data_IF_004193441722
#
_entry.id   IF_004193441722
#
_cell.length_a   1.000
_cell.length_b   1.000
_cell.length_c   1.000
_cell.angle_alpha   90.00
_cell.angle_beta   90.00
_cell.angle_gamma   90.00
#
_symmetry.space_group_name_H-M   'P 1'
#
loop_
_entity.id
_entity.type
_entity.pdbx_description
1 polymer ?
#
# COMPACT_ATOMS: atom_id res chain seq x y z
N UNK A 1 11.13 49.79 -7.70
CA UNK A 1 11.25 48.93 -6.40
C UNK A 1 9.54 49.79 -6.18
N UNK A 2 8.81 48.69 -6.03
CA UNK A 2 6.90 47.90 -4.87
C UNK A 2 6.85 47.05 -5.15
N UNK A 3 6.58 46.20 -4.27
CA UNK A 3 6.86 44.87 -4.20
C UNK A 3 5.13 44.37 -4.60
N UNK A 4 5.71 43.31 -5.65
CA UNK A 4 3.99 42.03 -5.97
C UNK A 4 3.83 41.42 -4.82
N UNK A 5 2.88 41.82 -4.19
CA UNK A 5 2.36 40.49 -3.31
C UNK A 5 1.57 39.58 -3.98
N UNK A 6 2.48 38.28 -3.45
CA UNK A 6 1.73 37.05 -3.72
C UNK A 6 0.37 36.55 -2.89
N UNK A 7 -0.62 36.71 -4.04
CA UNK A 7 -2.28 36.30 -3.13
C UNK A 7 -2.22 35.01 -3.23
N UNK A 8 -2.01 34.78 -1.89
CA UNK A 8 -3.01 32.88 -1.64
C UNK A 8 -3.53 32.94 -2.04
N UNK A 9 -4.43 32.37 -2.97
CA UNK A 9 -5.88 32.12 -2.90
C UNK A 9 -6.23 30.76 -3.88
N UNK A 10 -5.53 29.95 -3.68
CA UNK A 10 -6.10 28.56 -4.07
C UNK A 10 -7.70 28.49 -3.36
N UNK A 11 -8.36 28.04 -4.56
CA UNK A 11 -9.67 27.77 -3.95
C UNK A 11 -10.54 27.03 -3.35
N UNK A 12 -10.64 27.39 -2.10
CA UNK A 12 -11.07 26.33 -1.14
C UNK A 12 -11.71 25.42 -1.33
N UNK A 13 -10.88 24.06 -1.63
CA UNK A 13 -11.33 22.75 -1.18
C UNK A 13 -11.04 22.74 0.61
N UNK A 14 -12.81 22.96 1.51
CA UNK A 14 -12.82 23.22 2.49
C UNK A 14 -11.88 22.52 3.38
N UNK A 15 -10.74 22.48 3.85
CA UNK A 15 -10.01 21.74 4.56
C UNK A 15 -10.49 22.45 5.83
N UNK A 16 -11.66 22.18 6.82
CA UNK A 16 -11.84 23.11 8.39
C UNK A 16 -10.34 22.43 8.75
N UNK A 17 -9.29 23.24 8.89
CA UNK A 17 -8.08 23.33 9.90
C UNK A 17 -8.62 23.70 11.66
N UNK A 18 -9.04 22.59 12.32
CA UNK A 18 -9.59 22.96 13.52
C UNK A 18 -8.01 22.97 14.12
N UNK A 19 -7.29 23.91 14.37
CA UNK A 19 -6.30 23.99 15.24
C UNK A 19 -6.78 25.02 16.16
N UNK A 20 -7.12 23.77 17.47
CA UNK A 20 -7.55 25.02 18.44
C UNK A 20 -8.45 24.22 19.15
N UNK A 21 -8.60 23.04 19.43
CA UNK A 21 -9.19 22.60 20.63
C UNK A 21 -8.47 20.92 20.75
N UNK A 22 -8.46 20.50 22.07
CA UNK A 22 -8.11 19.39 22.39
C UNK A 22 -8.36 17.91 22.26
N UNK A 23 -7.13 17.41 21.77
CA UNK A 23 -7.77 15.64 21.92
C UNK A 23 -8.50 15.32 21.37
N UNK A 24 -9.00 15.16 20.06
CA UNK A 24 -9.70 14.42 18.99
C UNK A 24 -8.62 13.42 18.39
N UNK A 25 -9.21 11.93 19.69
CA UNK A 25 -8.12 10.94 19.33
C UNK A 25 -8.59 10.63 17.82
N UNK A 26 -7.55 9.60 17.55
CA UNK A 26 -7.40 9.39 15.56
C UNK A 26 -9.31 8.35 15.81
N UNK A 27 -9.43 7.66 16.81
CA UNK A 27 -10.81 6.55 16.67
C UNK A 27 -11.88 8.25 16.27
N UNK A 28 -12.02 9.34 16.91
CA UNK A 28 -12.53 10.57 16.88
C UNK A 28 -12.61 11.18 15.05
N UNK A 29 -11.19 11.03 14.93
CA UNK A 29 -11.08 11.31 13.10
C UNK A 29 -11.34 10.40 12.39
N UNK A 30 -11.61 8.82 12.20
CA UNK A 30 -12.15 7.84 11.72
C UNK A 30 -13.67 7.97 11.83
N UNK A 31 -14.18 8.34 12.83
CA UNK A 31 -15.96 8.10 13.45
C UNK A 31 -16.03 9.79 12.19
N UNK A 32 -15.56 10.36 12.47
CA UNK A 32 -16.33 12.36 11.53
C UNK A 32 -16.09 11.68 10.38
N UNK A 33 -14.63 10.92 9.74
CA UNK A 33 -14.59 11.02 8.44
C UNK A 33 -15.88 9.74 8.00
N UNK A 34 -16.24 8.77 8.72
CA UNK A 34 -17.39 7.54 8.71
C UNK A 34 -18.66 8.69 8.31
N UNK A 35 -18.17 9.69 9.25
CA UNK A 35 -19.98 10.41 9.27
C UNK A 35 -19.90 11.47 8.16
N UNK A 36 -18.85 12.38 7.73
CA UNK A 36 -18.42 13.19 6.71
C UNK A 36 -19.16 12.49 5.67
N UNK A 37 -18.34 11.31 4.86
CA UNK A 37 -18.97 10.78 4.47
C UNK A 37 -20.36 10.10 4.07
N UNK A 38 -20.45 9.97 5.33
CA UNK A 38 -22.69 9.94 4.84
C UNK A 38 -23.02 11.60 4.41
N UNK A 39 -22.75 12.44 4.96
CA UNK A 39 -22.94 13.72 4.11
C UNK A 39 -22.79 14.30 2.97
N UNK A 40 -20.91 14.42 3.11
CA UNK A 40 -20.69 15.35 2.00
C UNK A 40 -19.53 14.50 0.85
N UNK A 41 -19.74 15.05 -0.37
CA UNK A 41 -18.87 14.16 -1.58
C UNK A 41 -17.80 14.29 -1.08
N UNK A 42 -16.83 13.09 -1.16
CA UNK A 42 -15.86 12.37 -0.72
C UNK A 42 -14.94 12.63 0.14
N UNK A 43 -14.02 11.59 0.82
CA UNK A 43 -13.71 12.25 2.22
C UNK A 43 -12.42 11.12 2.27
N UNK A 44 -11.19 12.56 2.54
CA UNK A 44 -9.88 12.22 2.83
C UNK A 44 -9.55 12.74 4.18
N UNK A 45 -8.42 11.17 4.55
CA UNK A 45 -7.86 11.48 5.58
C UNK A 45 -6.36 10.81 5.99
N UNK A 46 -5.52 11.46 6.77
CA UNK A 46 -3.75 10.74 6.88
C UNK A 46 -3.35 10.74 8.36
N UNK A 47 -2.99 9.46 8.47
CA UNK A 47 -2.58 8.80 9.88
C UNK A 47 -1.48 8.26 9.51
N UNK A 48 -0.62 7.38 10.87
CA UNK A 48 0.17 7.29 11.05
C UNK A 48 0.49 6.16 12.56
N UNK A 49 1.10 4.58 12.64
CA UNK A 49 1.11 3.99 13.69
C UNK A 49 0.11 4.32 14.54
N UNK A 50 0.19 4.58 15.82
CA UNK A 50 -0.80 4.68 17.12
C UNK A 50 -1.99 5.33 16.23
N UNK A 51 -1.91 6.17 15.93
CA UNK A 51 -3.30 6.91 15.21
C UNK A 51 -3.94 6.17 14.44
N UNK A 52 -3.13 5.16 13.37
CA UNK A 52 -3.90 4.24 12.31
C UNK A 52 -4.49 3.06 13.38
N UNK A 53 -3.79 2.52 14.57
CA UNK A 53 -4.31 1.45 15.46
C UNK A 53 -5.49 1.84 16.42
N UNK A 54 -5.24 3.04 16.76
CA UNK A 54 -6.61 3.85 17.49
C UNK A 54 -7.71 3.60 16.56
N UNK A 55 -7.64 3.28 15.02
CA UNK A 55 -8.85 4.04 13.82
C UNK A 55 -9.45 1.96 13.80
N UNK A 56 -8.55 1.63 14.08
CA UNK A 56 -8.77 -0.20 13.68
C UNK A 56 -10.02 -0.35 13.72
N UNK A 57 -11.12 -0.31 14.98
CA UNK A 57 -12.36 -0.49 14.19
C UNK A 57 -12.82 -0.11 13.72
N UNK A 58 -13.12 1.26 13.58
CA UNK A 58 -13.80 2.45 12.33
C UNK A 58 -13.28 1.67 11.21
N UNK A 59 -11.90 1.65 10.72
CA UNK A 59 -11.53 0.75 9.38
C UNK A 59 -12.44 -0.54 9.02
N UNK A 60 -12.47 -1.30 9.82
CA UNK A 60 -13.49 -2.14 9.66
C UNK A 60 -14.76 -1.94 9.08
N UNK A 61 -15.22 -0.96 10.23
CA UNK A 61 -16.87 -0.53 9.60
C UNK A 61 -16.63 0.09 8.13
N UNK A 62 -15.97 1.20 7.95
CA UNK A 62 -15.94 1.70 6.80
C UNK A 62 -15.61 1.18 5.03
N UNK A 63 -15.06 0.23 5.57
CA UNK A 63 -15.15 -1.19 4.38
C UNK A 63 -16.04 -2.06 4.48
N UNK A 64 -16.39 -1.99 5.37
CA UNK A 64 -17.73 -3.15 5.93
C UNK A 64 -18.84 -2.67 5.28
N UNK A 65 -19.01 -1.21 4.79
CA UNK A 65 -20.31 -0.42 4.91
C UNK A 65 -20.02 0.19 3.41
N UNK A 66 -18.90 -0.15 2.67
CA UNK A 66 -18.57 0.01 1.17
C UNK A 66 -18.47 1.60 1.57
N UNK A 67 -17.33 2.57 2.06
CA UNK A 67 -17.47 3.40 2.04
C UNK A 67 -16.49 4.00 1.22
N UNK A 68 -16.17 4.63 -0.38
CA UNK A 68 -14.90 4.99 -0.77
C UNK A 68 -14.34 6.38 0.13
N UNK A 69 -13.45 5.76 1.10
CA UNK A 69 -12.74 6.70 1.91
C UNK A 69 -11.48 6.98 1.59
N UNK A 70 -10.98 7.38 1.21
CA UNK A 70 -8.81 7.65 0.93
C UNK A 70 -8.14 8.12 1.93
N UNK A 71 -7.07 7.25 2.37
CA UNK A 71 -6.20 7.35 3.25
C UNK A 71 -4.75 7.78 2.99
N UNK A 72 -4.09 8.41 3.24
CA UNK A 72 -2.75 8.28 3.09
C UNK A 72 -2.12 7.89 4.53
N UNK A 73 -1.57 6.98 4.57
CA UNK A 73 -0.95 6.61 5.99
C UNK A 73 1.02 6.58 5.25
N UNK A 74 1.36 7.48 6.39
CA UNK A 74 2.83 7.73 6.43
C UNK A 74 3.08 6.60 7.14
N UNK A 75 3.81 5.40 6.39
CA UNK A 75 4.26 4.13 7.68
C UNK A 75 4.85 4.50 8.51
N UNK A 76 4.55 4.35 10.02
CA UNK A 76 5.35 4.27 11.29
C UNK A 76 5.78 3.17 11.93
N UNK A 77 6.92 2.93 12.67
CA UNK A 77 6.69 1.98 13.69
C UNK A 77 5.73 2.15 15.11
N UNK A 78 5.48 0.87 15.14
CA UNK A 78 4.62 0.85 16.11
C UNK A 78 4.97 0.52 17.27
N UNK A 79 4.46 1.45 18.72
CA UNK A 79 5.06 1.28 19.86
C UNK A 79 4.76 -0.20 20.42
N UNK A 80 5.90 -0.88 21.40
CA UNK A 80 6.94 -0.02 22.39
C UNK A 80 7.83 -0.41 21.66
N UNK A 81 9.12 0.07 21.69
CA UNK A 81 9.85 0.99 22.60
C UNK A 81 9.14 2.21 21.63
N UNK A 82 8.51 3.52 21.88
CA UNK A 82 8.01 4.23 21.04
C UNK A 82 9.12 4.67 19.40
N UNK A 83 8.72 5.07 18.62
CA UNK A 83 9.80 5.21 17.73
C UNK A 83 8.49 5.59 16.60
N UNK A 84 9.39 7.48 15.60
CA UNK A 84 8.81 7.94 15.19
C UNK A 84 9.14 7.84 13.64
N UNK A 85 10.15 6.92 13.54
CA UNK A 85 10.75 6.96 12.24
C UNK A 85 9.69 5.54 11.57
N UNK A 86 10.02 5.25 10.62
CA UNK A 86 9.63 4.38 9.34
C UNK A 86 9.74 2.95 9.99
N UNK A 87 8.70 2.14 9.39
CA UNK A 87 8.56 0.60 9.08
C UNK A 87 7.23 0.85 8.56
N UNK A 88 6.88 -0.68 8.26
CA UNK A 88 5.37 -0.78 7.65
C UNK A 88 4.25 -1.66 8.66
N UNK A 89 4.58 -1.45 9.69
CA UNK A 89 3.92 -2.93 11.09
C UNK A 89 2.50 -2.17 11.29
N UNK A 90 2.49 -0.71 11.01
CA UNK A 90 0.93 0.01 11.19
C UNK A 90 0.27 -0.61 9.96
N UNK A 91 0.50 -0.38 8.61
CA UNK A 91 -0.53 -0.49 7.47
C UNK A 91 -0.61 -2.39 7.62
N UNK A 92 0.39 -2.80 7.65
CA UNK A 92 0.13 -4.45 8.15
C UNK A 92 -0.67 -4.87 8.66
N UNK A 93 -0.51 -4.52 9.95
CA UNK A 93 -1.49 -5.03 10.79
C UNK A 93 -3.22 -4.63 10.51
N UNK A 94 -3.15 -4.16 10.07
CA UNK A 94 -4.88 -3.52 9.10
C UNK A 94 -4.97 -4.28 7.37
N UNK A 95 -3.99 -4.96 7.40
CA UNK A 95 -4.28 -5.50 5.99
C UNK A 95 -5.57 -6.21 5.85
N UNK A 96 -5.78 -7.20 6.58
CA UNK A 96 -7.19 -7.79 6.28
C UNK A 96 -8.77 -7.12 6.68
N UNK A 97 -8.54 -5.42 6.54
CA UNK A 97 -9.10 -5.01 6.68
C UNK A 97 -10.56 -5.08 5.71
N UNK A 98 -10.28 -5.32 4.34
CA UNK A 98 -10.86 -5.03 3.37
C UNK A 98 -10.55 -3.79 2.71
N UNK A 99 -10.08 -2.39 3.40
CA UNK A 99 -9.67 -1.48 2.59
C UNK A 99 -8.58 -2.45 1.29
N UNK A 100 -8.27 -1.10 0.46
CA UNK A 100 -7.44 -1.31 -1.33
C UNK A 100 -6.11 -0.80 -0.79
N UNK A 101 -4.86 -1.29 -0.77
CA UNK A 101 -3.48 -0.36 -0.06
C UNK A 101 -2.86 -0.33 -1.53
N UNK A 102 -2.44 0.67 -1.63
CA UNK A 102 -1.06 1.36 -2.53
C UNK A 102 0.40 1.26 -1.98
N UNK A 103 0.77 0.80 -2.70
CA UNK A 103 2.03 0.90 -2.14
C UNK A 103 2.97 1.56 -2.86
N UNK A 104 3.57 2.91 -2.13
CA UNK A 104 4.43 3.90 -3.32
C UNK A 104 5.61 3.66 -2.51
N UNK A 105 6.80 3.62 -3.87
CA UNK A 105 8.09 3.44 -4.13
C UNK A 105 8.86 4.49 -3.82
N UNK A 106 8.28 5.90 -3.99
CA UNK A 106 8.54 7.10 -3.83
C UNK A 106 7.52 8.35 -4.20
N UNK A 107 7.88 9.78 -3.88
CA UNK A 107 7.23 10.81 -3.74
C UNK A 107 6.27 11.33 -5.31
N UNK A 108 6.72 10.76 -6.60
CA UNK A 108 6.07 10.49 -7.46
C UNK A 108 5.09 9.86 -7.65
N UNK A 109 5.24 8.52 -7.21
CA UNK A 109 4.35 7.27 -7.19
C UNK A 109 3.13 7.17 -5.69
N UNK A 110 3.76 8.16 -4.58
CA UNK A 110 2.70 8.64 -3.91
C UNK A 110 1.68 9.67 -3.85
N UNK A 111 2.12 10.44 -5.18
CA UNK A 111 1.37 11.70 -5.66
C UNK A 111 0.09 10.77 -6.90
N UNK A 112 0.73 10.40 -7.47
CA UNK A 112 0.34 9.31 -8.56
C UNK A 112 -0.74 8.66 -8.57
N UNK A 113 -0.92 7.35 -7.00
CA UNK A 113 -1.52 6.70 -6.59
C UNK A 113 -2.35 7.14 -5.47
N UNK A 114 -2.69 8.76 -5.31
CA UNK A 114 -3.61 9.37 -4.25
C UNK A 114 -4.48 9.67 -5.74
N UNK A 115 -4.36 9.88 -6.69
CA UNK A 115 -5.09 10.77 -7.61
C UNK A 115 -6.16 9.45 -8.26
N UNK A 116 -5.02 8.48 -8.48
CA UNK A 116 -5.91 6.86 -8.67
C UNK A 116 -6.72 6.68 -7.89
N UNK A 117 -6.05 6.51 -6.57
CA UNK A 117 -7.14 5.98 -5.04
C UNK A 117 -8.57 6.33 -5.20
N UNK A 118 -8.67 7.80 -5.49
CA UNK A 118 -10.18 8.64 -5.35
C UNK A 118 -11.10 7.82 -6.69
N UNK A 119 -10.33 7.74 -7.90
CA UNK A 119 -10.91 7.16 -8.77
C UNK A 119 -11.27 5.11 -8.63
N UNK A 120 -10.17 4.74 -7.76
CA UNK A 120 -10.20 3.40 -7.96
C UNK A 120 -11.55 3.38 -6.55
N UNK A 121 -11.27 3.82 -5.72
CA UNK A 121 -12.30 3.64 -4.61
C UNK A 121 -13.82 3.82 -4.96
N UNK A 122 -13.71 4.91 -5.13
CA UNK A 122 -15.09 5.95 -5.43
C UNK A 122 -16.07 4.86 -6.77
N UNK A 123 -15.15 4.02 -7.78
CA UNK A 123 -15.37 3.25 -8.72
C UNK A 123 -16.78 2.46 -8.07
N UNK A 124 -17.76 2.25 -8.99
CA UNK A 124 -19.27 1.71 -8.55
C UNK A 124 -19.59 0.34 -8.85
N UNK A 125 -18.43 -0.18 -9.21
CA UNK A 125 -18.55 -1.69 -9.06
C UNK A 125 -17.93 -2.22 -8.11
N UNK A 126 -17.26 -1.83 -6.91
CA UNK A 126 -16.27 -1.95 -5.89
C UNK A 126 -16.70 -1.02 -4.40
N UNK A 127 -16.58 0.23 -4.81
CA UNK A 127 -16.93 1.40 -4.13
C UNK A 127 -16.18 1.28 -2.36
N UNK A 128 -15.11 0.72 -2.42
CA UNK A 128 -13.98 0.10 -1.45
C UNK A 128 -13.43 1.61 -0.75
N UNK A 129 -13.12 1.90 0.35
CA UNK A 129 -11.74 3.01 1.01
C UNK A 129 -10.52 2.30 0.43
N UNK A 130 -9.59 3.31 0.57
CA UNK A 130 -8.12 3.05 -0.93
C UNK A 130 -6.90 3.72 0.76
N UNK A 131 -6.30 3.00 0.31
CA UNK A 131 -5.07 3.50 1.71
C UNK A 131 -3.70 3.49 0.74
N UNK A 132 -3.63 4.71 0.49
CA UNK A 132 -1.45 5.27 0.44
C UNK A 132 -0.64 5.13 0.66
N UNK A 133 -0.01 3.95 1.01
CA UNK A 133 0.80 3.89 1.59
C UNK A 133 2.05 4.31 1.42
N UNK A 134 2.86 4.78 2.16
CA UNK A 134 4.02 5.42 1.47
C UNK A 134 5.13 5.48 3.07
N UNK A 135 6.42 5.30 2.69
CA UNK A 135 7.36 5.37 4.13
C UNK A 135 7.47 6.72 4.54
N UNK A 136 7.17 6.37 5.85
CA UNK A 136 7.47 7.58 7.23
C UNK A 136 8.95 8.34 6.85
N UNK A 137 9.45 9.25 6.70
CA UNK A 137 10.56 10.05 7.00
C UNK A 137 11.30 10.01 5.41
N UNK A 138 11.31 8.86 4.84
CA UNK A 138 11.92 8.15 4.04
C UNK A 138 11.25 8.98 2.48
N UNK A 139 10.33 8.72 2.29
CA UNK A 139 9.24 9.62 1.11
C UNK A 139 8.23 10.64 2.14
N UNK A 140 7.88 10.60 2.90
CA UNK A 140 7.11 11.37 3.59
C UNK A 140 7.51 12.88 4.49
N UNK A 141 9.22 13.36 4.44
CA UNK A 141 9.79 13.77 4.33
C UNK A 141 11.20 14.30 3.59
N UNK A 142 11.09 13.48 2.40
CA UNK A 142 12.44 13.85 1.40
C UNK A 142 11.72 14.83 0.48
N UNK A 143 12.68 15.96 0.34
CA UNK A 143 12.65 16.92 -0.88
C UNK A 143 12.85 15.88 -1.96
N UNK A 144 12.01 15.67 -3.40
CA UNK A 144 12.03 15.10 -4.99
C UNK A 144 11.54 16.29 -5.22
N UNK A 145 12.45 15.97 -6.11
CA UNK A 145 11.16 16.74 -7.75
C UNK A 145 10.64 15.45 -8.45
N UNK A 146 9.02 16.10 -8.33
CA UNK A 146 7.81 15.19 -8.98
C UNK A 146 7.29 16.16 -10.24
N UNK A 147 7.09 15.06 -11.43
CA UNK A 147 5.84 15.94 -11.87
C UNK A 147 4.50 16.29 -11.83
N UNK A 148 3.66 17.43 -11.64
CA UNK A 148 2.63 17.43 -11.58
C UNK A 148 1.72 17.51 -12.43
N UNK A 149 0.39 17.40 -12.86
CA UNK A 149 -0.57 17.52 -13.46
C UNK A 149 -1.02 18.24 -13.28
N UNK A 150 -1.97 19.30 -13.92
CA UNK A 150 -2.75 20.22 -13.53
C UNK A 150 -4.09 19.95 -13.07
N UNK A 151 -4.55 21.24 -12.65
CA UNK A 151 -6.20 20.74 -11.66
C UNK A 151 -7.29 20.22 -12.71
N UNK A 152 -7.16 21.02 -13.67
CA UNK A 152 -8.62 20.32 -14.52
C UNK A 152 -8.04 19.10 -15.28
N UNK A 153 -6.93 18.99 -15.65
CA UNK A 153 -6.93 17.28 -15.74
C UNK A 153 -7.00 16.01 -14.74
N UNK A 154 -6.89 16.53 -13.28
CA UNK A 154 -6.65 15.82 -11.81
C UNK A 154 -8.46 15.72 -12.08
N UNK A 155 -8.90 17.16 -12.25
CA UNK A 155 -10.43 16.71 -11.74
C UNK A 155 -11.34 16.05 -13.15
N UNK A 156 -11.13 15.90 -14.20
CA UNK A 156 -11.40 15.71 -14.89
C UNK A 156 -11.28 13.98 -15.16
N UNK A 157 -10.07 13.29 -14.41
CA UNK A 157 -9.65 12.00 -14.42
C UNK A 157 -10.46 11.49 -13.37
N UNK A 158 -10.16 11.95 -11.94
CA UNK A 158 -11.20 11.63 -11.20
C UNK A 158 -12.94 11.55 -11.20
N UNK A 159 -13.28 12.32 -11.75
CA UNK A 159 -14.41 13.11 -12.58
C UNK A 159 -15.52 13.01 -11.21
N UNK A 160 -17.03 13.27 -11.37
CA UNK A 160 -17.81 13.37 -10.39
C UNK A 160 -18.44 12.52 -9.39
N UNK A 161 -18.27 12.59 -8.05
CA UNK A 161 -18.66 12.04 -7.24
C UNK A 161 -19.93 11.51 -6.97
N UNK A 162 -19.96 10.70 -7.20
CA UNK A 162 -21.22 9.54 -7.42
C UNK A 162 -22.21 9.22 -5.81
N UNK A 163 -22.80 9.34 -5.17
CA UNK A 163 -23.73 9.27 -3.76
C UNK A 163 -24.46 7.90 -4.08
N UNK A 164 -24.24 6.68 -3.63
CA UNK A 164 -25.12 5.60 -3.64
C UNK A 164 -25.82 5.44 -1.94
N UNK A 165 -26.97 5.76 -2.07
CA UNK A 165 -27.92 5.64 -0.89
C UNK A 165 -27.59 6.56 0.25
N UNK A 166 -27.61 8.03 -0.23
CA UNK A 166 -27.44 9.51 0.77
C UNK A 166 -28.19 9.30 2.36
N UNK A 167 -27.51 9.35 3.21
CA UNK A 167 -27.87 9.51 4.42
C UNK A 167 -29.40 10.12 4.62
N UNK A 168 -29.14 11.47 4.19
CA UNK A 168 -30.01 12.46 4.33
C UNK A 168 -31.39 12.28 3.00
N UNK A 169 -31.57 11.36 2.49
CA UNK A 169 -32.52 10.99 1.54
C UNK A 169 -33.90 10.59 2.20
N UNK A 170 -34.76 11.82 1.99
CA UNK A 170 -36.00 11.96 3.23
C UNK A 170 -36.85 10.92 1.82
N UNK A 171 -36.78 10.78 0.75
CA UNK A 171 -37.41 9.87 -0.01
C UNK A 171 -37.46 8.57 -0.22
N UNK A 172 -36.05 8.43 -0.24
CA UNK A 172 -35.56 6.84 -0.32
C UNK A 172 -34.34 6.26 1.25
N UNK A 173 -35.61 6.41 2.60
CA UNK A 173 -34.30 6.04 3.58
C UNK A 173 -34.20 4.83 3.96
N UNK A 174 -32.72 4.99 3.84
CA UNK A 174 -31.90 3.72 4.03
C UNK A 174 -31.69 3.60 5.63
N UNK A 175 -31.35 2.25 6.26
CA UNK A 175 -30.70 2.07 7.54
C UNK A 175 -29.25 1.89 6.94
N UNK A 176 -28.65 2.14 8.37
CA UNK A 176 -26.95 1.65 7.76
C UNK A 176 -26.30 1.02 9.31
N UNK A 177 -25.30 0.39 8.99
CA UNK A 177 -25.25 -1.07 10.19
C UNK A 177 -26.32 -1.66 11.01
N UNK A 178 -27.06 -1.98 10.69
CA UNK A 178 -28.12 -2.58 11.55
C UNK A 178 -27.35 -3.86 12.09
N UNK A 179 -27.95 -4.82 13.01
CA UNK A 179 -27.92 -6.03 13.63
C UNK A 179 -27.87 -7.05 12.67
N UNK A 180 -26.70 -7.58 12.11
CA UNK A 180 -27.48 -8.62 11.39
C UNK A 180 -26.74 -9.76 12.31
N UNK A 181 -27.59 -11.20 11.84
CA UNK A 181 -27.06 -12.27 12.91
C UNK A 181 -26.47 -13.68 11.99
N UNK A 182 -26.71 -14.68 13.01
CA UNK A 182 -26.16 -15.86 12.45
C UNK A 182 -26.35 -16.25 10.61
N UNK A 183 -28.13 -16.11 10.55
CA UNK A 183 -28.57 -16.40 9.69
C UNK A 183 -28.49 -15.50 8.11
N UNK A 184 -27.59 -14.43 8.22
CA UNK A 184 -27.19 -14.09 7.68
C UNK A 184 -25.62 -12.81 7.11
N UNK A 185 -25.34 -13.13 8.00
CA UNK A 185 -23.86 -12.54 7.88
C UNK A 185 -23.10 -12.94 7.20
N UNK A 186 -22.47 -14.51 6.87
CA UNK A 186 -21.90 -14.87 5.96
C UNK A 186 -22.32 -14.53 4.77
N UNK A 187 -23.64 -14.62 4.39
CA UNK A 187 -23.66 -14.39 2.72
C UNK A 187 -23.12 -13.01 2.51
N UNK A 188 -23.39 -11.55 3.45
CA UNK A 188 -22.90 -10.57 3.85
C UNK A 188 -21.38 -10.81 3.78
N UNK A 189 -20.59 -11.50 4.20
CA UNK A 189 -19.13 -11.48 4.27
C UNK A 189 -18.88 -11.91 2.57
N UNK A 190 -19.81 -12.85 1.93
CA UNK A 190 -19.70 -13.37 0.68
C UNK A 190 -19.78 -12.41 -0.52
N UNK A 191 -20.41 -11.88 0.05
CA UNK A 191 -20.62 -10.55 -1.25
C UNK A 191 -19.98 -9.21 -1.02
N UNK A 192 -19.19 -9.41 0.15
CA UNK A 192 -17.87 -8.41 0.15
C UNK A 192 -16.77 -9.13 -0.47
N UNK A 193 -16.52 -10.69 -0.48
CA UNK A 193 -15.65 -10.97 -1.36
C UNK A 193 -15.78 -11.08 -2.48
N UNK A 194 -16.69 -11.21 -3.45
CA UNK A 194 -17.10 -10.72 -4.81
C UNK A 194 -16.40 -9.53 -5.22
N UNK A 195 -16.85 -8.29 -4.33
CA UNK A 195 -16.99 -6.74 -4.52
C UNK A 195 -15.22 -7.00 -4.61
N UNK A 196 -14.46 -7.64 -3.63
CA UNK A 196 -12.94 -7.44 -3.54
C UNK A 196 -12.53 -8.09 -4.33
N UNK A 197 -12.77 -9.31 -5.27
CA UNK A 197 -12.13 -9.76 -6.33
C UNK A 197 -12.41 -9.18 -7.96
N UNK A 198 -12.90 -8.20 -7.62
CA UNK A 198 -13.11 -6.96 -9.03
C UNK A 198 -12.01 -5.88 -8.91
N UNK A 199 -11.52 -5.50 -7.47
CA UNK A 199 -10.49 -4.54 -7.50
C UNK A 199 -9.22 -4.37 -8.11
N UNK A 200 -8.49 -5.84 -8.67
CA UNK A 200 -7.48 -5.80 -9.51
C UNK A 200 -7.63 -5.43 -10.95
N UNK A 201 -9.05 -5.77 -11.61
CA UNK A 201 -9.71 -5.49 -12.60
C UNK A 201 -9.69 -3.99 -12.43
N UNK A 202 -10.05 -3.61 -12.06
CA UNK A 202 -10.54 -2.00 -11.46
C UNK A 202 -8.91 -1.03 -11.64
N UNK A 203 -8.18 -1.72 -10.68
CA UNK A 203 -6.71 -1.09 -10.12
C UNK A 203 -6.33 -1.01 -11.71
N UNK A 204 -5.86 -2.14 -12.46
CA UNK A 204 -5.32 -2.15 -13.57
C UNK A 204 -6.09 -1.00 -15.14
N UNK A 205 -7.76 -1.20 -14.88
CA UNK A 205 -8.36 -0.49 -15.53
C UNK A 205 -7.94 1.57 -15.45
N UNK A 206 -8.07 1.91 -14.08
CA UNK A 206 -7.77 3.18 -14.07
C UNK A 206 -6.50 3.16 -13.97
N UNK A 207 -5.54 2.16 -14.01
CA UNK A 207 -3.99 2.77 -14.35
C UNK A 207 -3.58 2.95 -16.01
N UNK A 208 -4.31 1.83 -16.70
CA UNK A 208 -4.31 2.58 -17.90
C UNK A 208 -4.74 3.77 -18.46
N UNK A 209 -5.55 3.85 -17.67
CA UNK A 209 -6.13 5.59 -18.30
C UNK A 209 -5.77 6.40 -17.49
N UNK A 210 -4.61 6.62 -16.33
CA UNK A 210 -4.01 7.49 -15.97
C UNK A 210 -2.38 7.26 -16.24
N UNK A 211 -1.75 6.23 -17.58
CA UNK A 211 -1.20 6.05 -18.55
C UNK A 211 -1.19 7.14 -19.51
N UNK A 212 -2.47 6.89 -20.35
CA UNK A 212 -3.09 7.66 -21.07
C UNK A 212 -2.98 9.43 -20.82
N UNK A 213 -3.45 9.53 -19.87
CA UNK A 213 -3.58 11.41 -18.95
C UNK A 213 -1.74 11.37 -18.93
N UNK A 214 -1.19 10.60 -18.08
CA UNK A 214 0.55 11.26 -17.70
C UNK A 214 1.64 10.92 -18.70
N UNK A 215 1.19 9.73 -19.00
CA UNK A 215 2.52 9.04 -19.52
C UNK A 215 3.35 8.24 -18.76
N UNK A 216 2.38 7.73 -17.56
CA UNK A 216 3.38 6.92 -16.41
C UNK A 216 2.39 5.74 -16.24
N UNK A 217 3.55 4.43 -16.32
CA UNK A 217 3.06 3.04 -16.52
C UNK A 217 2.72 2.23 -14.91
N UNK A 218 1.37 1.95 -14.54
CA UNK A 218 1.50 1.55 -13.78
C UNK A 218 1.15 0.72 -13.69
N UNK A 219 0.55 -0.62 -12.79
CA UNK A 219 -0.07 -2.37 -12.59
C UNK A 219 -0.27 -2.63 -10.99
N UNK A 220 -0.28 -3.83 -10.37
CA UNK A 220 -0.59 -4.71 -9.73
C UNK A 220 0.53 -4.08 -8.90
N UNK A 221 2.28 -4.62 -9.72
CA UNK A 221 3.33 -4.63 -8.91
C UNK A 221 4.32 -4.13 -10.26
N UNK A 222 5.51 -3.65 -9.76
CA UNK A 222 6.27 -3.40 -10.71
C UNK A 222 7.60 -4.61 -11.07
N UNK A 223 7.85 -5.07 -11.80
CA UNK A 223 8.19 -6.09 -12.25
C UNK A 223 9.60 -5.88 -12.89
N UNK A 224 10.83 -5.80 -12.02
CA UNK A 224 12.22 -5.14 -12.34
C UNK A 224 13.11 -5.89 -12.86
N UNK A 225 13.68 -6.68 -13.89
CA UNK A 225 14.27 -7.53 -14.62
C UNK A 225 14.10 -8.95 -14.50
N UNK A 226 12.59 -9.21 -14.38
CA UNK A 226 12.20 -10.13 -13.98
C UNK A 226 11.82 -11.36 -14.77
N UNK A 227 11.92 -11.03 -16.17
CA UNK A 227 11.30 -12.02 -17.39
C UNK A 227 12.37 -12.99 -17.40
N UNK A 228 13.81 -12.78 -17.60
CA UNK A 228 14.67 -14.16 -17.31
C UNK A 228 15.59 -14.25 -16.07
N UNK A 229 14.60 -13.30 -15.26
CA UNK A 229 15.65 -13.89 -13.70
C UNK A 229 15.63 -14.99 -12.86
N UNK A 230 16.87 -15.73 -12.68
CA UNK A 230 17.24 -16.94 -12.00
C UNK A 230 16.84 -16.79 -10.66
N UNK A 231 17.25 -15.82 -9.84
CA UNK A 231 16.85 -15.60 -8.40
C UNK A 231 16.43 -13.68 -8.14
N UNK A 232 15.78 -13.40 -7.23
CA UNK A 232 14.94 -12.14 -7.12
C UNK A 232 15.04 -11.75 -5.43
N UNK A 233 14.24 -10.39 -5.74
CA UNK A 233 14.13 -10.15 -4.59
C UNK A 233 12.58 -9.30 -4.51
N UNK A 234 11.91 -9.50 -3.25
CA UNK A 234 10.36 -8.79 -3.10
C UNK A 234 10.59 -8.17 -2.20
N UNK A 235 10.27 -7.15 -2.26
CA UNK A 235 10.15 -5.60 -1.42
C UNK A 235 9.32 -4.65 -1.70
N UNK A 236 8.96 -4.26 -0.09
CA UNK A 236 7.55 -2.37 -0.63
C UNK A 236 8.17 -1.28 -0.61
N UNK A 237 7.56 -0.39 -0.87
CA UNK A 237 8.13 0.94 -1.24
C UNK A 237 9.51 1.23 -1.00
N UNK A 238 10.03 2.17 -0.39
CA UNK A 238 11.18 3.18 -0.84
C UNK A 238 12.52 2.39 -1.15
N UNK A 239 12.57 0.69 -0.22
CA UNK A 239 13.80 -0.10 -0.69
C UNK A 239 14.02 -0.36 -2.10
N UNK A 240 12.68 -0.47 -2.13
CA UNK A 240 12.66 -0.86 -4.12
C UNK A 240 13.95 0.19 -5.01
N UNK A 241 13.55 1.02 -4.63
CA UNK A 241 14.37 1.76 -5.35
C UNK A 241 16.36 2.03 -5.12
N UNK A 242 16.67 1.84 -4.10
CA UNK A 242 17.97 1.41 -3.67
C UNK A 242 18.30 -0.08 -4.01
N UNK A 243 17.37 -1.16 -4.14
CA UNK A 243 17.76 -2.54 -4.61
C UNK A 243 17.71 -2.71 -6.04
N UNK A 244 16.57 -1.43 -6.35
CA UNK A 244 16.94 -1.64 -8.47
C UNK A 244 18.28 -1.23 -8.85
N UNK A 245 18.87 -0.28 -8.27
CA UNK A 245 20.46 0.11 -8.33
C UNK A 245 21.55 -1.12 -8.21
N UNK A 246 20.98 -1.50 -6.95
CA UNK A 246 22.22 -2.89 -6.52
C UNK A 246 22.08 -4.13 -7.40
N UNK A 247 20.38 -4.56 -8.01
CA UNK A 247 19.90 -5.62 -9.46
C UNK A 247 20.69 -4.66 -10.68
N UNK A 248 20.71 -3.85 -11.16
CA UNK A 248 21.27 -3.37 -12.36
C UNK A 248 23.24 -3.39 -11.92
N UNK A 249 23.40 -3.29 -11.19
CA UNK A 249 25.21 -3.42 -10.81
C UNK A 249 25.05 -5.14 -10.93
N UNK A 250 24.16 -6.00 -10.39
CA UNK A 250 24.95 -7.59 -10.82
C UNK A 250 24.04 -8.12 -12.09
N UNK A 251 23.13 -7.44 -12.95
CA UNK A 251 23.23 -7.46 -14.42
C UNK A 251 23.88 -7.10 -15.10
N UNK A 252 24.55 -5.78 -14.83
CA UNK A 252 25.85 -5.56 -15.81
C UNK A 252 27.19 -6.58 -15.48
N UNK A 253 27.09 -7.63 -14.45
CA UNK A 253 28.19 -8.68 -14.53
C UNK A 253 27.53 -9.87 -15.28
N UNK A 254 26.33 -10.25 -15.75
CA UNK A 254 26.13 -11.10 -16.11
C UNK A 254 25.11 -12.01 -15.34
N UNK A 255 24.76 -11.57 -13.95
CA UNK A 255 24.01 -12.50 -13.26
C UNK A 255 22.10 -12.04 -13.69
N UNK A 256 21.91 -12.90 -13.35
CA UNK A 256 20.08 -12.91 -14.18
C UNK A 256 19.24 -12.21 -12.42
N UNK A 257 19.69 -11.27 -11.99
CA UNK A 257 18.74 -10.86 -10.74
C UNK A 257 17.54 -10.33 -11.23
N UNK A 258 16.23 -10.48 -10.25
CA UNK A 258 15.26 -9.21 -10.30
C UNK A 258 14.57 -9.12 -9.26
N UNK A 259 13.68 -7.88 -9.02
CA UNK A 259 12.52 -7.41 -8.44
C UNK A 259 11.52 -7.75 -8.36
N UNK A 260 10.65 -7.81 -7.63
CA UNK A 260 9.41 -7.56 -7.56
C UNK A 260 8.82 -6.15 -6.61
N UNK A 261 7.98 -5.64 -6.86
CA UNK A 261 7.91 -4.43 -6.01
C UNK A 261 6.38 -4.67 -5.87
N UNK A 262 5.41 -5.18 -5.05
CA UNK A 262 4.41 -5.11 -4.94
C UNK A 262 3.59 -3.31 -5.28
N UNK A 263 2.51 -3.05 -5.92
CA UNK A 263 1.63 -1.52 -5.78
C UNK A 263 0.45 -2.01 -4.94
N UNK A 264 -0.32 -2.78 -5.24
CA UNK A 264 -1.60 -3.22 -4.74
C UNK A 264 -1.22 -4.50 -3.85
N UNK A 265 -1.42 -3.84 -2.18
CA UNK A 265 -1.12 -5.16 -1.94
C UNK A 265 -2.05 -5.65 -1.17
N UNK A 266 -3.29 -4.53 -0.67
CA UNK A 266 -4.51 -5.53 -0.49
C UNK A 266 -5.79 -4.75 -1.55
N UNK A 267 -6.99 -5.85 -2.23
CA UNK A 267 -6.72 -7.21 -2.33
C UNK A 267 -5.16 -7.97 -2.64
N UNK A 268 -4.46 -8.73 -1.92
CA UNK A 268 -2.96 -9.12 -2.72
C UNK A 268 -3.43 -9.63 -4.41
N UNK A 269 -2.67 -9.69 -5.33
CA UNK A 269 -2.50 -10.32 -6.49
C UNK A 269 -1.85 -11.97 -6.54
N UNK A 270 -2.56 -12.91 -5.62
CA UNK A 270 -2.05 -13.96 -5.53
C UNK A 270 -1.65 -14.52 -6.64
N UNK A 271 -3.05 -14.93 -7.82
CA UNK A 271 -2.28 -15.87 -8.89
C UNK A 271 -0.95 -14.85 -10.00
N UNK A 272 -1.15 -13.78 -9.78
CA UNK A 272 -0.38 -13.01 -10.91
C UNK A 272 1.27 -12.81 -9.91
N UNK A 273 1.41 -12.96 -9.29
CA UNK A 273 2.48 -12.66 -8.26
C UNK A 273 2.88 -14.15 -8.10
N UNK A 274 2.02 -15.29 -8.40
CA UNK A 274 2.90 -16.76 -7.87
C UNK A 274 3.11 -16.80 -9.77
N UNK A 275 2.80 -16.23 -10.63
CA UNK A 275 2.67 -16.78 -12.09
C UNK A 275 4.44 -15.67 -12.28
N UNK A 276 4.01 -14.59 -11.94
CA UNK A 276 5.79 -13.43 -11.91
C UNK A 276 6.64 -14.33 -11.15
N UNK A 277 6.84 -14.93 -10.26
CA UNK A 277 7.79 -15.34 -9.90
C UNK A 277 7.95 -17.11 -9.53
N UNK A 278 7.12 -17.88 -10.05
CA UNK A 278 7.31 -19.53 -10.07
C UNK A 278 8.27 -19.97 -10.45
N UNK A 279 9.01 -19.38 -11.65
CA UNK A 279 10.39 -19.68 -12.56
C UNK A 279 11.72 -19.73 -12.12
N UNK A 280 11.40 -18.66 -11.07
CA UNK A 280 12.78 -18.24 -10.05
C UNK A 280 13.51 -19.54 -9.58
N UNK A 281 14.99 -19.84 -9.27
CA UNK A 281 15.26 -20.92 -8.57
C UNK A 281 15.22 -20.31 -6.77
N UNK A 282 15.59 -18.66 -6.40
CA UNK A 282 15.69 -18.29 -5.43
C UNK A 282 14.98 -17.23 -5.22
N UNK A 283 14.34 -16.73 -4.03
CA UNK A 283 13.82 -15.76 -3.73
C UNK A 283 13.75 -15.39 -2.45
N UNK A 284 14.25 -13.80 -2.21
CA UNK A 284 14.47 -13.27 -0.83
C UNK A 284 13.17 -12.45 -0.86
N UNK A 285 12.22 -12.83 0.31
CA UNK A 285 11.44 -11.68 0.79
C UNK A 285 12.09 -10.57 1.43
N UNK A 286 11.50 -9.12 1.41
CA UNK A 286 12.01 -8.13 2.26
C UNK A 286 10.98 -7.75 2.70
N UNK A 287 11.46 -7.78 4.09
CA UNK A 287 9.99 -7.70 4.88
C UNK A 287 10.15 -6.11 6.23
N UNK A 288 10.08 -5.12 5.68
CA UNK A 288 10.48 -3.97 7.35
C UNK A 288 9.18 -3.98 8.18
N UNK A 289 8.88 -4.98 8.30
CA UNK A 289 7.37 -5.12 9.48
C UNK A 289 7.70 -6.43 10.08
N UNK A 290 7.23 -6.85 11.22
CA UNK A 290 6.94 -8.23 11.51
C UNK A 290 5.94 -9.13 12.50
N UNK A 291 6.18 -10.51 12.30
CA UNK A 291 5.06 -11.35 12.98
C UNK A 291 6.05 -11.26 14.11
N UNK A 292 5.87 -10.63 15.15
CA UNK A 292 6.49 -11.24 16.69
C UNK A 292 5.83 -12.32 17.18
N UNK A 293 6.39 -13.79 17.63
CA UNK A 293 6.46 -14.62 17.69
C UNK A 293 5.39 -15.79 16.24
N UNK A 294 5.42 -15.08 15.20
CA UNK A 294 5.13 -15.64 13.84
C UNK A 294 6.33 -15.88 13.05
N UNK A 295 6.21 -17.26 12.12
CA UNK A 295 7.26 -17.87 11.78
C UNK A 295 8.24 -16.81 10.98
N UNK A 296 7.31 -16.12 9.85
CA UNK A 296 8.00 -15.12 8.96
C UNK A 296 7.28 -14.08 8.93
N UNK A 297 7.76 -12.34 8.16
CA UNK A 297 7.25 -11.23 8.07
C UNK A 297 5.90 -11.50 7.46
N UNK A 298 4.90 -10.24 7.14
CA UNK A 298 3.93 -10.42 6.68
C UNK A 298 3.75 -10.68 4.95
N UNK A 299 4.77 -9.58 4.09
CA UNK A 299 5.08 -10.14 2.58
C UNK A 299 5.34 -11.50 2.28
N UNK A 300 5.93 -11.87 3.41
CA UNK A 300 6.78 -13.19 2.61
C UNK A 300 5.64 -14.23 3.39
N UNK A 301 4.24 -14.03 3.85
CA UNK A 301 3.44 -15.29 4.11
C UNK A 301 2.42 -15.17 3.16
N UNK A 302 2.01 -13.76 2.53
CA UNK A 302 1.35 -13.34 1.23
C UNK A 302 2.28 -14.19 0.05
N UNK A 303 3.37 -14.43 0.16
CA UNK A 303 4.20 -14.47 -1.18
C UNK A 303 4.25 -16.30 -1.38
N UNK A 304 4.97 -16.60 -0.16
CA UNK A 304 4.45 -18.25 0.13
C UNK A 304 3.23 -19.01 -0.14
N UNK A 305 2.11 -18.43 0.15
CA UNK A 305 0.65 -18.83 -0.19
C UNK A 305 0.57 -18.48 -2.03
N UNK A 306 1.09 -17.22 -2.16
CA UNK A 306 0.74 -17.48 -4.10
C UNK A 306 2.06 -17.99 -4.83
N UNK A 307 2.65 -18.72 -4.11
CA UNK A 307 3.92 -19.79 -4.96
C UNK A 307 3.02 -21.03 -4.92
N UNK A 308 2.51 -21.06 -3.54
CA UNK A 308 2.15 -22.93 -2.92
C UNK A 308 1.60 -23.35 -3.96
N UNK A 309 0.41 -23.00 -4.98
CA UNK A 309 -0.23 -23.76 -5.69
C UNK A 309 1.29 -24.15 -7.08
N UNK A 310 2.02 -24.09 -7.28
CA UNK A 310 2.73 -23.86 -8.19
C UNK A 310 3.80 -25.37 -8.00
N UNK A 311 3.89 -26.18 -9.03
CA UNK A 311 4.49 -27.42 -8.40
C UNK A 311 6.69 -27.08 -9.24
N UNK A 312 6.48 -26.00 -9.70
CA UNK A 312 8.28 -25.46 -9.85
C UNK A 312 7.98 -24.01 -8.64
N UNK A 313 8.83 -23.94 -8.30
CA UNK A 313 8.76 -23.01 -7.33
C UNK A 313 10.21 -22.29 -6.84
N UNK A 314 10.75 -21.16 -6.40
CA UNK A 314 11.48 -21.42 -5.91
C UNK A 314 11.94 -21.35 -4.35
N UNK A 315 13.36 -21.50 -3.94
CA UNK A 315 13.13 -21.69 -2.42
C UNK A 315 13.41 -20.25 -2.17
N UNK A 316 12.26 -20.12 -0.78
CA UNK A 316 12.19 -18.84 -0.30
C UNK A 316 12.67 -18.66 1.16
N UNK A 317 13.44 -17.36 1.21
CA UNK A 317 14.03 -16.90 2.51
C UNK A 317 13.16 -15.62 2.79
N UNK A 318 13.48 -15.23 4.17
CA UNK A 318 12.81 -13.80 4.52
C UNK A 318 14.05 -13.38 5.46
N UNK A 319 13.81 -11.73 4.87
CA UNK A 319 15.52 -11.12 5.52
C UNK A 319 14.00 -9.93 6.03
N UNK A 320 14.34 -9.23 7.42
CA UNK A 320 13.46 -8.51 8.15
C UNK A 320 14.98 -7.31 8.41
N UNK A 321 14.40 -6.15 7.84
CA UNK A 321 15.38 -4.76 7.65
C UNK A 321 14.36 -3.86 7.99
N UNK A 322 15.47 -2.53 8.23
CA UNK A 322 14.81 -1.37 7.94
C UNK A 322 14.11 -0.93 9.54
N UNK A 323 13.61 -1.48 10.06
CA UNK A 323 12.33 -1.60 11.14
C UNK A 323 12.75 -0.26 12.03
N UNK A 324 12.06 0.75 12.43
CA UNK A 324 11.80 1.84 13.23
C UNK A 324 13.24 2.72 12.59
N UNK A 325 13.36 2.87 11.57
CA UNK A 325 14.19 3.97 10.57
C UNK A 325 15.38 3.47 10.39
N UNK A 326 15.58 2.11 10.96
CA UNK A 326 17.31 1.61 10.66
C UNK A 326 17.28 1.84 9.05
N UNK A 327 18.74 2.25 8.67
CA UNK A 327 18.90 2.45 7.17
C UNK A 327 18.75 0.90 6.44
N UNK A 328 18.24 1.45 5.01
CA UNK A 328 18.77 0.30 4.48
C UNK A 328 19.38 0.73 2.87
N UNK A 329 20.92 -0.10 3.45
CA UNK A 329 22.47 0.64 2.35
C UNK A 329 22.06 -0.58 1.17
N UNK A 330 22.85 -0.02 0.05
CA UNK A 330 22.97 -1.21 -1.00
C UNK A 330 23.39 -2.81 -0.24
N UNK A 331 24.21 -2.68 0.41
CA UNK A 331 25.21 -3.95 0.79
C UNK A 331 24.25 -4.94 1.50
N UNK A 332 23.18 -4.47 2.27
CA UNK A 332 21.89 -4.90 2.52
C UNK A 332 21.12 -5.89 1.76
N UNK A 333 21.07 -4.97 0.02
CA UNK A 333 20.83 -6.08 -0.99
C UNK A 333 21.79 -6.94 -0.92
N UNK A 334 23.02 -6.29 -1.71
CA UNK A 334 23.64 -7.74 -2.07
C UNK A 334 24.12 -9.00 -1.20
N UNK A 335 23.99 -8.65 0.19
CA UNK A 335 23.92 -9.45 0.95
C UNK A 335 22.86 -10.55 0.79
N UNK A 336 21.63 -10.12 0.64
CA UNK A 336 20.22 -10.81 -0.04
C UNK A 336 20.76 -11.37 -0.96
N UNK A 337 21.06 -10.40 -2.30
CA UNK A 337 21.52 -11.39 -3.95
C UNK A 337 22.29 -12.40 -3.98
N UNK A 338 24.04 -12.05 -2.80
CA UNK A 338 25.02 -13.29 -2.89
C UNK A 338 24.62 -14.54 -2.04
N UNK A 339 23.76 -14.29 -1.07
CA UNK A 339 22.90 -15.53 -0.28
C UNK A 339 21.63 -16.63 -1.15
N UNK A 340 21.14 -15.43 -2.29
CA UNK A 340 20.39 -16.42 -3.12
C UNK A 340 21.25 -17.07 -4.39
N UNK A 341 22.69 -16.71 -4.69
CA UNK A 341 23.03 -17.40 -5.43
C UNK A 341 23.58 -18.68 -4.96
N UNK A 342 24.26 -18.74 -3.76
CA UNK A 342 24.61 -19.71 -3.12
C UNK A 342 23.26 -20.51 -3.06
N UNK A 343 22.52 -19.87 -2.75
CA UNK A 343 20.85 -21.08 -2.43
C UNK A 343 20.94 -21.49 -3.60
N UNK A 344 20.97 -21.05 -5.23
CA UNK A 344 20.28 -20.90 -6.47
C UNK A 344 21.51 -22.32 -7.16
N UNK A 345 22.74 -22.12 -6.65
CA UNK A 345 23.82 -23.48 -6.93
C UNK A 345 23.54 -24.46 -6.07
N UNK A 346 23.63 -24.75 -4.69
CA UNK A 346 23.67 -25.52 -3.53
C UNK A 346 22.00 -26.35 -3.23
N UNK A 347 20.86 -25.77 -3.26
CA UNK A 347 19.66 -25.50 -2.57
C UNK A 347 20.19 -25.59 -1.58
N UNK A 348 20.66 -25.22 -0.59
CA UNK A 348 20.79 -25.23 1.02
C UNK A 348 20.65 -23.57 1.14
N UNK A 349 19.37 -23.87 2.75
CA UNK A 349 19.57 -22.02 3.02
C UNK A 349 19.97 -22.60 4.60
N UNK A 350 20.95 -21.18 5.04
CA UNK A 350 21.50 -21.17 6.22
C UNK A 350 20.61 -20.94 7.04
N UNK A 351 19.95 -19.80 6.84
CA UNK A 351 19.15 -18.94 7.77
C UNK A 351 17.60 -18.75 6.87
N UNK A 352 16.41 -19.45 7.61
CA UNK A 352 14.71 -19.24 6.78
C UNK A 352 14.28 -18.03 6.99
N UNK A 353 14.98 -16.98 8.23
CA UNK A 353 14.32 -16.24 8.17
C UNK A 353 15.96 -15.32 9.38
N UNK A 354 15.73 -13.92 8.80
CA UNK A 354 17.30 -13.51 9.15
C UNK A 354 16.68 -11.71 9.67
N UNK A 355 17.62 -11.32 10.77
CA UNK A 355 17.12 -10.10 10.59
C UNK A 355 18.24 -9.12 9.68
N UNK A 356 18.41 -8.27 9.10
CA UNK A 356 19.44 -7.26 8.07
C UNK A 356 19.84 -6.26 9.38
N UNK A 357 21.30 -5.46 9.38
CA UNK A 357 21.48 -4.24 9.69
C UNK A 357 21.35 -4.37 11.47
N UNK A 358 21.09 -5.40 12.22
CA UNK A 358 21.26 -5.83 13.90
C UNK A 358 22.74 -5.09 13.86
N UNK A 359 22.83 -4.53 15.65
CA UNK A 359 24.38 -4.24 16.22
C UNK A 359 24.62 -5.40 17.05
N UNK A 360 25.49 -6.38 16.47
CA UNK A 360 25.95 -7.21 17.36
C UNK A 360 26.59 -6.73 18.50
#
# INVERSE_FOLDING_TARGET
>A
MRPVVWSSRSKSFSIFSLWGTLLVSAVASALVALLVYLFWPSTYTATSSQGLLLMAEVIFNIAGLRLPVVMTCANRAVSAPINIWNDQQDAVSIRDSGWIQLWSENAQEAYDNTIQAFRIAEHMDIRLPAMVCLDGFIISHSIGRIEYLEDDEVQNFVGEFRKLNPLLDIERPVSYGPLILQDYYMEYRRAQAEVASKVSGVVLDVAQDFENLSGRKYGLFDAYHLDDAEIGIIILNSAAGTTKDVIDEYRSRGIKAGLLKPRLYRPFPYRETGEALSHLKALCVLDRADAFGGSFGPVYTDVAASLYPFQQRPILINKVYGLGGRDYLPEHAEMALNELLEIAETGRVRNYKEYIGVRE
#
